data_IF_285017280262
#
_entry.id   IF_285017280262
#
_cell.length_a   1.000
_cell.length_b   1.000
_cell.length_c   1.000
_cell.angle_alpha   90.00
_cell.angle_beta   90.00
_cell.angle_gamma   90.00
#
_symmetry.space_group_name_H-M   'P 1'
#
loop_
_entity.id
_entity.type
_entity.pdbx_description
1 polymer ?
2 non-polymer ?
3 water ?
#
# COMPACT_ATOMS: atom_id res chain seq x y z
N UNK A 1 -19.12 13.32 -5.84
CA UNK A 1 -19.63 14.65 -6.30
C UNK A 1 -18.68 15.33 -7.28
N UNK A 2 -17.53 15.79 -6.79
CA UNK A 2 -16.40 16.23 -7.62
C UNK A 2 -15.37 15.12 -7.79
N UNK A 3 -15.65 13.92 -7.26
CA UNK A 3 -14.66 12.81 -7.16
C UNK A 3 -14.57 12.10 -8.52
N UNK A 4 -13.34 11.75 -8.90
CA UNK A 4 -13.03 10.88 -10.06
C UNK A 4 -13.38 9.43 -9.68
N UNK A 5 -14.48 8.89 -10.22
CA UNK A 5 -14.92 7.49 -9.96
C UNK A 5 -13.85 6.51 -10.48
N UNK A 6 -13.18 6.83 -11.58
CA UNK A 6 -12.13 5.96 -12.16
C UNK A 6 -10.91 5.90 -11.23
N UNK A 7 -10.51 7.03 -10.64
CA UNK A 7 -9.37 7.11 -9.71
C UNK A 7 -9.74 6.36 -8.43
N UNK A 8 -11.00 6.47 -8.01
CA UNK A 8 -11.50 5.70 -6.83
C UNK A 8 -11.39 4.19 -7.10
N UNK A 9 -11.88 3.72 -8.25
CA UNK A 9 -11.79 2.30 -8.65
C UNK A 9 -10.31 1.87 -8.66
N UNK A 10 -9.41 2.68 -9.23
CA UNK A 10 -7.97 2.33 -9.35
C UNK A 10 -7.36 2.18 -7.95
N UNK A 11 -7.60 3.15 -7.08
CA UNK A 11 -7.17 3.13 -5.66
C UNK A 11 -7.65 1.80 -5.02
N UNK A 12 -8.93 1.45 -5.17
CA UNK A 12 -9.44 0.23 -4.48
C UNK A 12 -8.67 -0.97 -5.00
N UNK A 13 -8.51 -1.10 -6.32
CA UNK A 13 -7.86 -2.29 -6.94
C UNK A 13 -6.40 -2.33 -6.47
N UNK A 14 -5.74 -1.18 -6.42
CA UNK A 14 -4.32 -1.06 -6.03
C UNK A 14 -4.17 -1.46 -4.55
N UNK A 15 -5.09 -1.01 -3.68
CA UNK A 15 -4.98 -1.35 -2.23
C UNK A 15 -5.04 -2.88 -2.08
N UNK A 16 -5.95 -3.53 -2.80
CA UNK A 16 -6.10 -5.00 -2.64
C UNK A 16 -4.86 -5.71 -3.18
N UNK A 17 -4.38 -5.32 -4.35
CA UNK A 17 -3.15 -5.90 -4.95
C UNK A 17 -1.97 -5.63 -4.02
N UNK A 18 -1.89 -4.44 -3.43
CA UNK A 18 -0.71 -4.06 -2.61
C UNK A 18 -0.75 -4.76 -1.25
N UNK A 19 -1.94 -4.90 -0.68
CA UNK A 19 -2.09 -5.65 0.59
C UNK A 19 -1.61 -7.09 0.40
N UNK A 20 -2.03 -7.72 -0.69
CA UNK A 20 -1.64 -9.12 -0.94
C UNK A 20 -0.13 -9.20 -1.24
N UNK A 21 0.39 -8.26 -2.04
CA UNK A 21 1.83 -8.17 -2.36
C UNK A 21 2.64 -8.13 -1.06
N UNK A 22 2.23 -7.28 -0.12
CA UNK A 22 2.97 -7.07 1.15
C UNK A 22 2.79 -8.26 2.09
N UNK A 23 1.62 -8.88 2.11
CA UNK A 23 1.43 -10.14 2.87
C UNK A 23 2.41 -11.18 2.32
N UNK A 24 2.42 -11.37 1.00
CA UNK A 24 3.31 -12.35 0.36
C UNK A 24 4.78 -11.96 0.62
N UNK A 25 5.12 -10.66 0.57
CA UNK A 25 6.53 -10.24 0.72
C UNK A 25 6.99 -10.42 2.16
N UNK A 26 6.15 -10.16 3.15
CA UNK A 26 6.49 -10.43 4.57
C UNK A 26 6.85 -11.91 4.69
N UNK A 27 6.01 -12.78 4.12
CA UNK A 27 6.21 -14.25 4.20
C UNK A 27 7.50 -14.66 3.46
N UNK A 28 7.73 -14.07 2.29
CA UNK A 28 8.92 -14.38 1.45
C UNK A 28 10.20 -13.98 2.20
N UNK A 29 10.24 -12.78 2.80
CA UNK A 29 11.42 -12.28 3.56
C UNK A 29 11.60 -13.12 4.83
N UNK A 30 10.51 -13.54 5.47
CA UNK A 30 10.53 -14.46 6.61
C UNK A 30 11.31 -15.74 6.25
N UNK A 31 11.13 -16.23 5.03
CA UNK A 31 11.70 -17.53 4.54
C UNK A 31 13.12 -17.35 3.98
N UNK A 32 13.66 -16.13 3.91
CA UNK A 32 15.03 -15.86 3.40
C UNK A 32 16.07 -16.26 4.44
N UNK A 33 17.23 -16.85 4.04
CA UNK A 33 18.35 -17.05 4.98
C UNK A 33 18.77 -15.72 5.63
N UNK A 34 18.56 -14.63 4.90
CA UNK A 34 18.89 -13.22 5.25
C UNK A 34 17.91 -12.63 6.29
N UNK A 35 16.88 -13.37 6.70
CA UNK A 35 15.70 -12.83 7.45
C UNK A 35 16.14 -11.84 8.54
N UNK A 36 17.28 -12.09 9.20
CA UNK A 36 17.78 -11.26 10.32
C UNK A 36 18.02 -9.81 9.86
N UNK A 37 18.32 -9.60 8.58
CA UNK A 37 18.57 -8.26 7.97
C UNK A 37 17.30 -7.69 7.34
N UNK A 38 16.18 -8.42 7.39
CA UNK A 38 14.96 -8.06 6.64
C UNK A 38 13.81 -7.78 7.59
N UNK A 39 14.09 -7.51 8.88
CA UNK A 39 13.06 -7.43 9.96
C UNK A 39 12.25 -6.14 9.81
N UNK A 40 12.88 -5.01 9.51
CA UNK A 40 12.13 -3.75 9.29
C UNK A 40 11.26 -3.92 8.05
N UNK A 41 11.77 -4.62 7.03
CA UNK A 41 11.06 -4.87 5.76
C UNK A 41 9.79 -5.68 6.05
N UNK A 42 9.94 -6.76 6.82
CA UNK A 42 8.81 -7.65 7.17
C UNK A 42 7.78 -6.82 7.96
N UNK A 43 8.22 -6.08 8.97
CA UNK A 43 7.30 -5.29 9.84
C UNK A 43 6.56 -4.27 8.97
N UNK A 44 7.27 -3.60 8.08
CA UNK A 44 6.65 -2.55 7.25
C UNK A 44 5.62 -3.22 6.31
N UNK A 45 5.93 -4.38 5.73
CA UNK A 45 4.96 -5.14 4.90
C UNK A 45 3.69 -5.45 5.70
N UNK A 46 3.87 -5.85 6.96
CA UNK A 46 2.70 -6.16 7.82
C UNK A 46 1.83 -4.91 7.98
N UNK A 47 2.46 -3.77 8.26
CA UNK A 47 1.65 -2.54 8.45
C UNK A 47 0.99 -2.19 7.12
N UNK A 48 1.78 -2.27 6.06
CA UNK A 48 1.28 -1.83 4.75
C UNK A 48 0.09 -2.70 4.31
N UNK A 49 0.12 -4.00 4.64
CA UNK A 49 -1.02 -4.86 4.30
C UNK A 49 -2.22 -4.43 5.14
N UNK A 50 -2.05 -4.21 6.43
CA UNK A 50 -3.19 -3.87 7.33
C UNK A 50 -3.84 -2.58 6.83
N UNK A 51 -3.03 -1.59 6.47
CA UNK A 51 -3.58 -0.25 6.13
C UNK A 51 -4.22 -0.29 4.74
N UNK A 52 -3.60 -0.99 3.79
CA UNK A 52 -4.21 -1.12 2.44
C UNK A 52 -5.54 -1.85 2.56
N UNK A 53 -5.61 -2.90 3.40
CA UNK A 53 -6.88 -3.64 3.59
C UNK A 53 -7.99 -2.72 4.10
N UNK A 54 -7.68 -1.90 5.10
CA UNK A 54 -8.68 -0.98 5.71
C UNK A 54 -9.07 0.09 4.67
N UNK A 55 -8.08 0.59 3.92
CA UNK A 55 -8.32 1.69 2.95
C UNK A 55 -9.22 1.17 1.84
N UNK A 56 -8.97 -0.04 1.32
CA UNK A 56 -9.81 -0.60 0.25
C UNK A 56 -11.27 -0.63 0.73
N UNK A 57 -11.47 -1.01 1.97
CA UNK A 57 -12.83 -1.17 2.53
C UNK A 57 -13.50 0.20 2.69
N UNK A 58 -12.81 1.14 3.29
CA UNK A 58 -13.40 2.49 3.48
C UNK A 58 -13.74 3.09 2.11
N UNK A 59 -12.85 2.96 1.11
CA UNK A 59 -13.05 3.66 -0.19
C UNK A 59 -14.16 2.95 -0.97
N UNK A 60 -14.44 1.69 -0.66
CA UNK A 60 -15.50 0.89 -1.30
C UNK A 60 -16.91 1.30 -0.85
N UNK A 61 -17.05 2.14 0.18
CA UNK A 61 -18.35 2.51 0.77
C UNK A 61 -18.69 3.94 0.35
N UNK A 62 -19.87 4.15 -0.23
CA UNK A 62 -20.37 5.46 -0.71
C UNK A 62 -21.45 6.02 0.24
N UNK A 63 -22.21 5.18 0.94
CA UNK A 63 -23.27 5.61 1.88
C UNK A 63 -22.68 6.59 2.91
N UNK A 64 -23.34 7.73 3.17
CA UNK A 64 -22.90 8.67 4.22
C UNK A 64 -21.41 8.99 4.11
N UNK A 65 -20.92 9.18 2.88
CA UNK A 65 -19.52 9.56 2.56
C UNK A 65 -19.11 10.80 3.37
N UNK A 66 -17.93 10.73 3.99
CA UNK A 66 -17.31 11.83 4.77
C UNK A 66 -15.91 12.09 4.24
N UNK A 67 -15.68 13.20 3.54
CA UNK A 67 -14.38 13.54 2.92
C UNK A 67 -13.25 13.59 3.96
N UNK A 68 -13.53 14.01 5.20
CA UNK A 68 -12.52 14.13 6.28
C UNK A 68 -11.97 12.74 6.61
N UNK A 69 -12.86 11.77 6.76
CA UNK A 69 -12.47 10.37 7.06
C UNK A 69 -11.68 9.85 5.86
N UNK A 70 -12.23 10.00 4.66
CA UNK A 70 -11.62 9.41 3.45
C UNK A 70 -10.22 10.02 3.23
N UNK A 71 -10.09 11.34 3.36
CA UNK A 71 -8.79 12.03 3.21
C UNK A 71 -7.77 11.46 4.21
N UNK A 72 -8.14 11.34 5.48
CA UNK A 72 -7.19 10.92 6.55
C UNK A 72 -6.75 9.46 6.31
N UNK A 73 -7.68 8.63 5.87
CA UNK A 73 -7.36 7.20 5.58
C UNK A 73 -6.47 7.14 4.33
N UNK A 74 -6.76 7.90 3.26
CA UNK A 74 -5.87 7.89 2.07
C UNK A 74 -4.49 8.39 2.46
N UNK A 75 -4.43 9.44 3.29
CA UNK A 75 -3.09 9.95 3.70
C UNK A 75 -2.31 8.81 4.42
N UNK A 76 -2.99 8.11 5.34
CA UNK A 76 -2.28 7.05 6.09
C UNK A 76 -1.77 6.00 5.08
N UNK A 77 -2.59 5.68 4.09
CA UNK A 77 -2.22 4.59 3.16
C UNK A 77 -1.08 5.05 2.25
N UNK A 78 -1.14 6.32 1.81
CA UNK A 78 -0.04 6.88 1.00
C UNK A 78 1.29 6.74 1.79
N UNK A 79 1.20 7.24 3.06
CA UNK A 79 2.43 7.34 3.93
C UNK A 79 3.06 5.94 4.13
N UNK A 80 2.19 4.91 4.37
CA UNK A 80 2.77 3.58 4.65
C UNK A 80 3.24 2.95 3.32
N UNK A 81 2.54 3.16 2.21
CA UNK A 81 3.03 2.64 0.91
C UNK A 81 4.37 3.31 0.59
N UNK A 82 4.53 4.59 0.88
CA UNK A 82 5.82 5.25 0.60
C UNK A 82 6.93 4.63 1.44
N UNK A 83 6.69 4.42 2.74
CA UNK A 83 7.69 3.85 3.67
C UNK A 83 7.98 2.40 3.24
N UNK A 84 6.94 1.65 2.90
CA UNK A 84 7.14 0.23 2.54
C UNK A 84 7.80 0.07 1.18
N UNK A 85 7.51 0.96 0.21
CA UNK A 85 8.17 0.93 -1.09
C UNK A 85 9.68 1.17 -0.93
N UNK A 86 10.04 2.13 -0.08
CA UNK A 86 11.44 2.49 0.22
C UNK A 86 12.15 1.30 0.87
N UNK A 87 11.49 0.63 1.82
CA UNK A 87 12.13 -0.44 2.60
C UNK A 87 12.34 -1.65 1.69
N UNK A 88 11.32 -2.05 0.91
CA UNK A 88 11.45 -3.17 -0.06
C UNK A 88 12.47 -2.83 -1.16
N UNK A 89 12.55 -1.58 -1.61
CA UNK A 89 13.52 -1.15 -2.64
C UNK A 89 14.94 -1.39 -2.13
N UNK A 90 15.20 -1.21 -0.83
CA UNK A 90 16.52 -1.44 -0.20
C UNK A 90 16.87 -2.93 -0.18
N UNK A 91 15.87 -3.84 -0.20
CA UNK A 91 16.05 -5.31 -0.22
C UNK A 91 16.00 -5.86 -1.65
N UNK A 92 15.76 -5.02 -2.65
CA UNK A 92 15.50 -5.40 -4.06
C UNK A 92 16.66 -6.20 -4.64
N UNK A 93 17.90 -5.89 -4.23
CA UNK A 93 19.12 -6.58 -4.68
C UNK A 93 19.27 -7.96 -4.05
N UNK A 94 18.59 -8.21 -2.93
CA UNK A 94 18.71 -9.47 -2.14
C UNK A 94 17.63 -10.49 -2.54
N UNK A 95 16.52 -10.00 -3.12
CA UNK A 95 15.35 -10.82 -3.49
C UNK A 95 14.48 -10.12 -4.55
N UNK A 96 14.21 -10.82 -5.65
CA UNK A 96 13.29 -10.38 -6.74
C UNK A 96 11.89 -10.09 -6.18
N UNK A 97 11.46 -10.79 -5.13
CA UNK A 97 10.09 -10.60 -4.56
C UNK A 97 9.98 -9.19 -3.97
N UNK A 98 11.06 -8.64 -3.40
CA UNK A 98 11.07 -7.26 -2.84
C UNK A 98 11.08 -6.19 -3.94
N UNK A 99 11.74 -6.46 -5.05
CA UNK A 99 11.71 -5.53 -6.20
C UNK A 99 10.26 -5.40 -6.67
N UNK A 100 9.57 -6.54 -6.82
CA UNK A 100 8.15 -6.64 -7.26
C UNK A 100 7.26 -5.93 -6.23
N UNK A 101 7.47 -6.18 -4.94
CA UNK A 101 6.65 -5.57 -3.88
C UNK A 101 6.91 -4.06 -3.81
N UNK A 102 8.15 -3.64 -4.00
CA UNK A 102 8.47 -2.20 -4.03
C UNK A 102 7.63 -1.50 -5.12
N UNK A 103 7.54 -2.12 -6.29
CA UNK A 103 6.74 -1.59 -7.43
C UNK A 103 5.27 -1.49 -7.02
N UNK A 104 4.72 -2.52 -6.37
CA UNK A 104 3.32 -2.53 -5.90
C UNK A 104 3.10 -1.36 -4.92
N UNK A 105 4.00 -1.19 -3.96
CA UNK A 105 3.91 -0.11 -2.93
C UNK A 105 3.92 1.26 -3.63
N UNK A 106 4.82 1.44 -4.59
CA UNK A 106 4.97 2.73 -5.31
C UNK A 106 3.70 2.99 -6.14
N UNK A 107 3.16 1.96 -6.78
CA UNK A 107 1.94 2.04 -7.61
C UNK A 107 0.74 2.45 -6.74
N UNK A 108 0.62 1.88 -5.54
CA UNK A 108 -0.52 2.17 -4.64
C UNK A 108 -0.34 3.56 -4.00
N UNK A 109 0.88 3.92 -3.62
CA UNK A 109 1.18 5.28 -3.14
C UNK A 109 0.67 6.32 -4.15
N UNK A 110 0.96 6.11 -5.43
CA UNK A 110 0.58 7.05 -6.51
C UNK A 110 -0.94 7.07 -6.65
N UNK A 111 -1.62 5.92 -6.58
CA UNK A 111 -3.10 5.84 -6.67
C UNK A 111 -3.76 6.62 -5.52
N UNK A 112 -3.25 6.49 -4.28
CA UNK A 112 -3.76 7.23 -3.10
C UNK A 112 -3.52 8.74 -3.27
N UNK A 113 -2.30 9.11 -3.69
CA UNK A 113 -1.89 10.54 -3.85
C UNK A 113 -2.78 11.19 -4.92
N UNK A 114 -3.05 10.49 -6.02
CA UNK A 114 -3.86 11.02 -7.16
C UNK A 114 -5.31 11.27 -6.70
N UNK A 115 -5.86 10.36 -5.91
CA UNK A 115 -7.23 10.50 -5.35
C UNK A 115 -7.25 11.64 -4.33
N UNK A 116 -6.22 11.70 -3.48
CA UNK A 116 -6.07 12.71 -2.41
C UNK A 116 -6.12 14.09 -3.03
N UNK A 117 -5.41 14.24 -4.14
CA UNK A 117 -5.26 15.54 -4.84
C UNK A 117 -6.64 16.04 -5.31
N UNK A 118 -7.56 15.13 -5.64
CA UNK A 118 -8.92 15.46 -6.12
C UNK A 118 -9.93 15.68 -5.01
N UNK A 119 -9.54 15.41 -3.76
CA UNK A 119 -10.24 15.64 -2.45
C UNK A 119 -11.12 14.44 -2.09
X LIG B 1 4.88 -3.50 1.74
X LIG C 1 3.18 -1.52 0.62
X LIG D 1 1.68 -3.49 -0.47
X LIG E 1 10.96 -9.49 -0.64
X LIG F 1 9.63 -9.50 1.42
X LIG G 1 5.41 -3.55 -1.36
X LIG H 1 7.06 -5.11 0.37
X LIG I 1 9.31 -6.44 2.94
X LIG J 1 -2.16 0.39 -0.83
X LIG K 1 -6.53 2.31 -2.62
X LIG L 1 -5.36 4.57 -2.44
X LIG M 1 -2.71 3.35 -2.28
X LIG N 1 -1.04 2.47 0.96
X LIG O 1 -4.23 1.74 0.11
X LIG P 1 0.86 -0.28 -0.66
X LIG Q 1 -0.07 -1.06 1.85
X LIG R 1 11.46 -7.68 2.40
X LIG S 1 7.80 -2.88 1.59
X LIG T 1 9.45 -6.63 0.24
#
# INVERSE_FOLDING_TARGET
GGVDREAMARCIEECLRCAQACTACADACLSEPTVADLTKCIRTDMDCADVCTATAAVLSRHTGYDANVTRAVLQACATVCAACGDECARAAGMAEHCRVCAEACRSCEQACQELLAGL
CU1 CU
CU1 CU
CU1 CU
CU1 CU
CU1 CU
CU1 CU
CU1 CU
CU1 CU
CU1 CU
CU1 CU
CU1 CU
CU1 CU
CU1 CU
CU1 CU
CU1 CU
CU1 CU
CU1 CU
CU1 CU
CU1 CU
#
